data_IF_034014917404
#
_entry.id   IF_034014917404
#
_cell.length_a   1.000
_cell.length_b   1.000
_cell.length_c   1.000
_cell.angle_alpha   90.00
_cell.angle_beta   90.00
_cell.angle_gamma   90.00
#
_symmetry.space_group_name_H-M   'P 1'
#
loop_
_entity.id
_entity.type
_entity.pdbx_description
1 polymer ?
#
# COMPACT_ATOMS: atom_id res chain seq x y z
N UNK A 1 1.20 -3.41 13.90
CA UNK A 1 0.19 -4.40 13.90
C UNK A 1 -1.60 -3.70 13.25
N UNK A 2 -2.06 -4.61 12.42
CA UNK A 2 -3.09 -3.47 11.89
C UNK A 2 -3.94 -3.68 12.69
N UNK A 3 -5.01 -2.34 12.81
CA UNK A 3 -6.07 -2.12 13.32
C UNK A 3 -6.95 -3.52 13.02
N UNK A 4 -8.10 -3.31 13.88
CA UNK A 4 -9.10 -4.25 13.86
C UNK A 4 -9.83 -4.42 12.15
N UNK A 5 -10.84 -5.32 11.93
CA UNK A 5 -11.48 -5.33 10.72
C UNK A 5 -12.34 -4.09 9.86
N UNK A 6 -11.67 -3.28 8.86
CA UNK A 6 -12.71 -2.42 8.45
C UNK A 6 -13.82 -2.45 8.26
N UNK A 7 -14.93 -1.84 8.59
CA UNK A 7 -16.24 -2.06 8.55
C UNK A 7 -16.96 -0.78 7.49
N UNK A 8 -16.80 -1.76 6.29
CA UNK A 8 -17.62 -0.64 4.88
C UNK A 8 -19.19 -1.20 5.15
N UNK A 9 -19.70 0.10 4.66
CA UNK A 9 -21.41 -0.22 4.23
C UNK A 9 -21.64 0.87 3.29
N UNK A 10 -22.01 0.60 2.34
CA UNK A 10 -22.56 1.17 1.09
C UNK A 10 -23.80 0.74 0.31
N UNK A 11 -24.18 1.85 -1.03
CA UNK A 11 -24.99 1.14 -1.96
C UNK A 11 -24.67 1.35 -3.14
N UNK A 12 -24.80 -0.10 -3.84
CA UNK A 12 -24.43 -0.06 -5.26
C UNK A 12 -25.38 0.90 -6.27
N UNK A 13 -24.79 1.24 -7.47
CA UNK A 13 -25.19 1.50 -8.19
C UNK A 13 -27.23 1.65 -8.66
N UNK A 14 -27.47 0.39 -8.31
CA UNK A 14 -28.99 -0.44 -8.03
C UNK A 14 -29.55 0.11 -6.83
N UNK A 15 -28.88 0.53 -6.17
CA UNK A 15 -29.43 1.29 -4.52
C UNK A 15 -29.45 -0.17 -3.18
N UNK A 16 -29.10 -1.28 -4.00
CA UNK A 16 -28.93 -2.34 -2.98
C UNK A 16 -27.79 -2.19 -2.10
N UNK A 17 -28.30 -2.11 -0.39
CA UNK A 17 -27.40 -2.13 0.53
C UNK A 17 -26.33 -3.23 0.82
N UNK A 18 -25.00 -2.77 0.64
CA UNK A 18 -24.34 -4.18 1.03
C UNK A 18 -23.11 -3.62 2.65
N UNK A 19 -22.76 -4.81 3.03
CA UNK A 19 -21.85 -4.52 4.65
C UNK A 19 -20.80 -5.93 4.09
N UNK A 20 -19.80 -4.99 4.97
CA UNK A 20 -18.28 -5.80 4.78
C UNK A 20 -17.59 -5.60 5.81
N UNK A 21 -16.92 -6.45 6.12
CA UNK A 21 -15.66 -6.73 7.08
C UNK A 21 -14.97 -7.08 6.32
N UNK A 22 -13.79 -6.11 6.39
CA UNK A 22 -12.05 -6.26 5.79
C UNK A 22 -11.29 -6.50 6.31
N UNK A 23 -10.57 -7.91 6.29
CA UNK A 23 -9.58 -7.73 7.44
C UNK A 23 -8.47 -7.92 7.12
N UNK A 24 -7.26 -6.46 7.05
CA UNK A 24 -6.15 -6.50 6.78
C UNK A 24 -5.37 -7.54 7.53
N UNK A 25 -5.62 -8.00 8.30
CA UNK A 25 -4.24 -9.10 8.89
C UNK A 25 -4.32 -9.76 8.03
N UNK A 26 -5.73 -10.75 7.41
CA UNK A 26 -5.56 -11.60 6.63
C UNK A 26 -4.73 -11.42 5.50
N UNK A 27 -5.42 -10.36 4.77
CA UNK A 27 -5.22 -9.84 3.58
C UNK A 27 -3.44 -9.66 3.48
N UNK A 28 -3.08 -8.84 4.49
CA UNK A 28 -1.52 -8.34 4.45
C UNK A 28 -0.80 -9.43 5.65
N UNK A 29 -0.67 -10.85 5.69
CA UNK A 29 -0.42 -11.99 6.62
C UNK A 29 1.21 -11.35 6.88
N UNK A 30 1.71 -11.63 5.34
CA UNK A 30 3.03 -11.23 5.50
C UNK A 30 3.86 -9.94 5.67
N UNK A 31 2.86 -9.38 5.80
CA UNK A 31 3.40 -7.64 6.41
C UNK A 31 4.62 -7.35 5.09
N UNK A 32 4.63 -7.68 4.17
CA UNK A 32 5.48 -6.91 3.10
C UNK A 32 5.00 -5.94 1.95
N UNK A 33 5.75 -5.19 1.98
CA UNK A 33 5.64 -4.49 0.78
C UNK A 33 5.74 -4.85 -0.55
N UNK A 34 5.56 -4.86 -1.29
CA UNK A 34 4.94 -5.79 -2.82
C UNK A 34 5.92 -4.31 -3.55
N UNK A 35 7.30 -4.83 -4.13
CA UNK A 35 7.25 -3.94 -4.81
C UNK A 35 8.68 -4.31 -6.46
N UNK A 36 9.16 -3.59 -7.39
CA UNK A 36 9.48 -4.06 -8.52
C UNK A 36 10.99 -3.44 -8.19
N UNK A 37 11.34 -2.46 -7.24
CA UNK A 37 13.19 -2.22 -7.07
C UNK A 37 13.95 -3.46 -7.31
N UNK A 38 14.96 -3.60 -7.67
CA UNK A 38 15.66 -4.32 -7.22
C UNK A 38 16.72 -4.66 -6.10
N UNK A 39 16.73 -5.25 -5.40
CA UNK A 39 17.74 -5.58 -3.96
C UNK A 39 18.48 -4.79 -3.99
N UNK A 40 19.51 -4.81 -4.56
CA UNK A 40 21.10 -4.03 -5.08
C UNK A 40 21.00 -2.16 -4.76
N UNK A 41 19.64 -1.97 -5.38
CA UNK A 41 19.42 -0.61 -4.92
C UNK A 41 18.33 0.45 -4.11
N UNK A 42 18.43 -1.04 -3.39
CA UNK A 42 17.62 -0.13 -1.68
C UNK A 42 18.35 -0.10 -0.83
N UNK A 43 18.19 0.69 0.03
CA UNK A 43 18.54 1.36 1.07
C UNK A 43 19.07 -0.54 1.99
N UNK A 44 20.58 -0.14 3.03
CA UNK A 44 20.01 -1.56 4.13
C UNK A 44 19.22 -1.74 5.03
N UNK A 45 18.45 -2.33 4.90
CA UNK A 45 17.33 -2.60 5.50
C UNK A 45 16.74 -2.07 7.03
N UNK A 46 18.42 -1.90 8.13
CA UNK A 46 18.41 -1.23 9.08
C UNK A 46 17.53 -0.03 9.09
N UNK A 47 17.42 0.69 7.75
CA UNK A 47 17.33 2.51 7.27
C UNK A 47 16.18 2.95 6.81
N UNK A 48 14.95 1.70 6.05
CA UNK A 48 13.91 2.03 5.91
C UNK A 48 12.89 2.11 6.65
N UNK A 49 12.35 3.51 7.39
CA UNK A 49 11.27 3.75 7.84
C UNK A 49 10.11 3.62 6.93
N UNK A 50 9.51 2.28 6.41
CA UNK A 50 8.85 2.69 5.33
C UNK A 50 7.27 1.97 5.85
N UNK A 51 6.61 3.12 6.21
CA UNK A 51 5.43 3.53 6.45
C UNK A 51 4.24 3.51 5.17
N UNK A 52 3.73 2.26 5.22
CA UNK A 52 2.63 1.88 4.14
C UNK A 52 1.06 2.52 4.43
N UNK A 53 1.09 3.22 3.41
CA UNK A 53 -1.01 3.54 3.44
C UNK A 53 -1.89 2.03 2.64
N UNK A 54 -3.17 2.14 3.40
CA UNK A 54 -4.09 1.03 3.21
C UNK A 54 -4.44 1.90 2.26
N UNK A 55 -5.35 1.51 1.19
CA UNK A 55 -6.34 2.25 0.56
C UNK A 55 -7.68 1.14 0.28
N UNK A 56 -8.91 1.14 0.85
CA UNK A 56 -9.86 0.75 0.48
C UNK A 56 -11.20 1.82 -0.54
N UNK A 57 -11.09 0.86 -1.46
CA UNK A 57 -12.15 1.18 -2.66
C UNK A 57 -13.38 0.56 -2.85
N UNK A 58 -14.46 1.41 -2.90
CA UNK A 58 -15.62 0.63 -3.06
C UNK A 58 -15.76 1.17 -4.43
N UNK A 59 -15.92 -0.18 -5.54
CA UNK A 59 -16.30 -0.27 -6.74
C UNK A 59 -17.67 -0.61 -7.00
N UNK A 60 -18.85 -0.23 -6.79
CA UNK A 60 -20.23 -0.89 -6.91
C UNK A 60 -21.00 -2.45 -6.27
N UNK A 61 -20.19 -3.44 -6.51
CA UNK A 61 -20.59 -4.65 -5.65
C UNK A 61 -18.79 -5.28 -5.55
N UNK A 62 -17.94 -4.42 -5.48
CA UNK A 62 -16.76 -5.00 -4.90
C UNK A 62 -15.85 -3.80 -4.36
N UNK A 63 -14.98 -4.35 -3.32
CA UNK A 63 -14.04 -3.91 -2.43
C UNK A 63 -12.50 -3.99 -3.12
N UNK A 64 -11.95 -3.18 -3.47
CA UNK A 64 -10.48 -3.62 -3.82
C UNK A 64 -9.80 -2.68 -2.43
N UNK A 65 -8.55 -3.95 -2.33
CA UNK A 65 -7.81 -3.02 -0.80
C UNK A 65 -6.66 -3.09 -1.83
N UNK A 66 -5.62 -1.72 -1.73
CA UNK A 66 -4.42 -1.65 -2.29
C UNK A 66 -3.49 -1.35 -0.75
N UNK A 67 -2.14 -1.53 -1.17
CA UNK A 67 -0.95 -1.13 -0.21
C UNK A 67 -0.38 -0.40 -1.63
N UNK A 68 -0.29 0.89 -1.13
CA UNK A 68 0.76 2.24 -1.21
C UNK A 68 1.56 2.70 -0.42
N UNK A 69 3.11 2.55 -0.81
CA UNK A 69 4.02 2.75 -0.10
C UNK A 69 5.18 3.29 -0.86
N UNK A 70 6.30 4.15 -0.21
CA UNK A 70 7.09 4.83 -0.91
C UNK A 70 8.18 4.21 -0.54
N UNK A 71 9.35 3.23 -1.59
CA UNK A 71 10.05 2.23 -1.68
C UNK A 71 11.61 3.70 -2.21
N UNK A 72 12.34 3.72 -1.34
CA UNK A 72 13.60 4.69 -1.23
C UNK A 72 14.46 3.48 -2.01
N UNK A 73 15.51 4.55 -2.87
CA UNK A 73 16.38 4.11 -3.83
C UNK A 73 17.60 4.43 -3.80
N UNK A 74 18.68 3.83 -3.30
CA UNK A 74 19.92 4.27 -3.59
C UNK A 74 20.41 5.39 -4.61
N UNK A 75 19.99 4.63 -5.90
CA UNK A 75 20.40 5.63 -6.80
C UNK A 75 18.98 6.55 -7.50
N UNK A 76 19.24 7.11 -8.31
CA UNK A 76 18.27 8.18 -9.23
C UNK A 76 17.44 7.35 -10.07
N UNK A 77 16.12 7.04 -9.70
CA UNK A 77 15.01 7.31 -10.55
C UNK A 77 15.04 7.44 -12.12
N UNK A 78 15.36 8.67 -12.35
CA UNK A 78 15.60 9.71 -13.29
C UNK A 78 17.15 9.95 -13.58
N UNK A 79 17.88 9.28 -14.48
CA UNK A 79 19.47 9.79 -14.12
C UNK A 79 19.35 11.72 -14.97
N UNK A 80 20.67 12.05 -14.23
CA UNK A 80 20.29 13.22 -14.40
C UNK A 80 19.56 14.29 -13.50
N UNK A 81 18.41 13.72 -12.71
CA UNK A 81 17.91 14.60 -11.52
C UNK A 81 18.02 14.26 -10.54
N UNK A 82 18.64 15.10 -9.60
CA UNK A 82 18.75 15.54 -8.30
C UNK A 82 18.06 14.86 -7.21
N UNK A 83 16.70 15.15 -7.50
CA UNK A 83 15.70 15.22 -7.20
C UNK A 83 15.27 14.05 -6.90
N UNK A 84 15.54 13.10 -7.56
CA UNK A 84 15.04 11.60 -7.93
C UNK A 84 15.83 10.72 -7.12
N UNK A 85 16.65 10.98 -5.60
CA UNK A 85 16.80 10.18 -4.53
C UNK A 85 16.27 10.44 -3.65
N UNK A 86 15.50 10.08 -2.90
CA UNK A 86 14.93 10.80 -1.74
C UNK A 86 15.54 10.52 -0.31
N UNK A 87 16.88 11.16 0.05
CA UNK A 87 17.58 11.26 0.86
C UNK A 87 19.19 12.18 0.90
N UNK A 88 18.95 13.24 0.36
CA UNK A 88 20.35 13.99 0.66
C UNK A 88 19.68 15.40 1.18
#
# INVERSE_FOLDING_TARGET
HFPPPAEVTWRSKDGQPHHALVDLDTIFKDKVVLHHVPQEQLPPILHADISPDIILEVNDRTINVYMKAMVQTTVQQKPGNEYSYFRN
#
